data_IF_294586785403
#
_entry.id   IF_294586785403
#
_cell.length_a   1.000
_cell.length_b   1.000
_cell.length_c   1.000
_cell.angle_alpha   90.00
_cell.angle_beta   90.00
_cell.angle_gamma   90.00
#
_symmetry.space_group_name_H-M   'P 1'
#
loop_
_entity.id
_entity.type
_entity.pdbx_description
1 polymer ?
#
# COMPACT_ATOMS: atom_id res chain seq x y z
N UNK A 1 44.11 30.12 33.72
CA UNK A 1 44.63 29.57 32.26
C UNK A 1 44.35 27.99 32.02
N UNK A 2 45.21 27.08 33.20
CA UNK A 2 45.44 25.95 32.58
C UNK A 2 43.58 25.25 33.08
N UNK A 3 43.04 25.59 33.64
CA UNK A 3 41.58 24.93 33.83
C UNK A 3 40.20 25.15 32.50
N UNK A 4 40.96 26.03 31.29
CA UNK A 4 40.01 26.56 30.48
C UNK A 4 40.88 25.54 29.33
N UNK A 5 41.80 25.44 29.44
CA UNK A 5 42.32 24.25 28.56
C UNK A 5 42.22 23.24 28.14
N UNK A 6 42.19 22.35 29.90
CA UNK A 6 41.87 21.03 30.04
C UNK A 6 40.07 20.71 29.80
N UNK A 7 39.43 21.63 29.81
CA UNK A 7 37.76 21.60 29.46
C UNK A 7 37.94 21.75 28.00
N UNK A 8 38.54 22.06 27.30
CA UNK A 8 38.81 22.37 25.96
C UNK A 8 39.32 21.32 25.01
N UNK A 9 40.24 20.52 25.63
CA UNK A 9 40.76 18.94 25.58
C UNK A 9 39.70 18.07 25.89
N UNK A 10 39.10 18.04 26.85
CA UNK A 10 37.71 17.15 27.05
C UNK A 10 36.92 17.22 26.30
N UNK A 11 36.40 18.91 25.70
CA UNK A 11 35.21 19.08 24.64
C UNK A 11 35.92 18.12 23.33
N UNK A 12 36.91 18.44 23.12
CA UNK A 12 37.82 18.05 21.71
C UNK A 12 37.87 16.28 21.65
N UNK A 13 38.47 15.89 22.58
CA UNK A 13 37.82 14.40 22.62
C UNK A 13 37.11 13.99 22.51
N UNK A 14 35.86 14.23 23.31
CA UNK A 14 34.09 13.84 23.34
C UNK A 14 33.88 14.40 21.54
N UNK A 15 34.35 15.19 21.15
CA UNK A 15 33.90 15.00 19.44
C UNK A 15 34.66 14.68 18.78
N UNK A 16 35.90 13.92 19.03
CA UNK A 16 36.49 13.34 18.06
C UNK A 16 36.03 11.90 18.15
N UNK A 17 35.78 12.04 19.58
CA UNK A 17 34.73 10.13 19.59
C UNK A 17 33.11 9.84 19.04
N UNK A 18 32.70 10.87 18.42
CA UNK A 18 31.25 11.25 17.93
C UNK A 18 31.46 11.39 16.92
N UNK A 19 32.65 11.57 15.72
CA UNK A 19 32.57 11.13 14.46
C UNK A 19 33.48 9.82 13.94
N UNK A 20 33.41 8.90 14.73
CA UNK A 20 33.86 7.15 14.68
C UNK A 20 32.09 6.50 14.23
N UNK A 21 31.30 7.04 15.00
CA UNK A 21 29.61 6.74 14.77
C UNK A 21 28.86 6.46 13.40
N UNK A 22 30.04 6.77 12.77
CA UNK A 22 29.28 6.43 10.86
C UNK A 22 29.16 5.15 10.91
N UNK A 23 28.23 4.18 11.45
CA UNK A 23 27.56 3.27 10.84
C UNK A 23 27.72 2.91 8.77
N UNK A 24 28.70 3.06 8.37
CA UNK A 24 28.87 2.55 6.86
C UNK A 24 28.49 1.34 6.64
N UNK A 25 26.90 1.58 6.27
CA UNK A 25 26.24 0.50 5.45
C UNK A 25 26.52 0.65 4.18
N UNK A 26 26.83 -0.61 3.94
CA UNK A 26 27.39 -0.79 2.80
C UNK A 26 26.11 -1.46 2.03
N UNK A 27 26.10 -0.54 0.65
CA UNK A 27 25.41 -0.49 -0.73
C UNK A 27 25.39 -1.67 -0.77
N UNK A 28 24.30 -2.95 -1.00
CA UNK A 28 24.02 -3.81 -1.06
C UNK A 28 23.18 -3.68 -2.54
N UNK A 29 23.37 -4.51 -3.61
CA UNK A 29 22.72 -4.80 -5.00
C UNK A 29 22.57 -5.92 -5.20
N UNK A 30 20.70 -6.02 -5.14
CA UNK A 30 19.80 -7.25 -5.51
C UNK A 30 20.16 -7.55 -7.22
N UNK A 31 20.14 -9.16 -8.06
CA UNK A 31 19.91 -9.42 -9.16
C UNK A 31 18.82 -10.66 -8.94
N UNK A 32 17.97 -10.44 -9.77
CA UNK A 32 17.02 -12.08 -9.42
C UNK A 32 17.13 -12.80 -10.23
N UNK A 33 17.27 -14.00 -10.83
CA UNK A 33 17.38 -14.81 -11.93
C UNK A 33 16.44 -15.49 -11.64
N UNK A 34 15.59 -16.57 -12.45
CA UNK A 34 14.26 -16.95 -12.16
C UNK A 34 14.37 -18.18 -13.88
N UNK A 35 14.01 -19.38 -12.36
CA UNK A 35 14.34 -20.78 -13.03
C UNK A 35 13.07 -21.32 -12.79
N UNK A 36 13.17 -22.53 -13.47
CA UNK A 36 11.66 -23.53 -13.57
C UNK A 36 12.53 -24.90 -13.48
N UNK A 37 12.58 -25.32 -12.64
CA UNK A 37 12.90 -26.79 -12.41
C UNK A 37 11.35 -28.17 -12.27
N UNK A 38 11.32 -28.73 -13.68
CA UNK A 38 10.26 -29.43 -13.87
C UNK A 38 9.12 -28.94 -13.20
N UNK A 39 8.42 -28.79 -12.31
CA UNK A 39 7.51 -28.53 -11.11
C UNK A 39 7.31 -27.55 -10.09
N UNK A 40 8.61 -27.08 -10.48
CA UNK A 40 8.86 -26.35 -9.31
C UNK A 40 9.44 -24.51 -9.65
N UNK A 41 8.75 -23.90 -9.11
CA UNK A 41 9.20 -22.20 -9.63
C UNK A 41 10.13 -22.01 -8.68
N UNK A 42 11.53 -21.58 -9.22
CA UNK A 42 12.46 -20.99 -8.38
C UNK A 42 13.15 -19.70 -8.55
N UNK A 43 13.00 -18.84 -7.11
CA UNK A 43 13.80 -17.30 -7.31
C UNK A 43 15.00 -17.43 -6.86
N UNK A 44 15.86 -17.24 -7.45
CA UNK A 44 17.14 -16.46 -7.03
C UNK A 44 17.80 -15.47 -6.91
N UNK A 45 17.93 -14.95 -5.57
CA UNK A 45 18.62 -13.28 -5.71
C UNK A 45 19.72 -13.19 -5.30
N UNK A 46 20.51 -12.95 -5.93
CA UNK A 46 21.97 -12.55 -5.85
C UNK A 46 22.64 -11.31 -5.53
N UNK A 47 23.16 -11.39 -3.79
CA UNK A 47 23.10 -9.98 -3.26
C UNK A 47 24.71 -9.49 -3.30
N UNK A 48 25.12 -8.87 -3.93
CA UNK A 48 26.34 -8.10 -4.07
C UNK A 48 26.77 -6.54 -3.24
N UNK A 49 27.38 -6.61 -2.88
CA UNK A 49 28.13 -5.40 -2.04
C UNK A 49 29.26 -4.77 -2.93
N UNK A 50 29.32 -3.67 -3.66
CA UNK A 50 31.02 -3.53 -4.41
C UNK A 50 31.10 -4.66 -5.35
N UNK A 51 30.71 -4.99 -5.66
CA UNK A 51 30.96 -6.38 -6.80
C UNK A 51 31.23 -7.39 -6.17
N UNK A 52 30.96 -7.82 -5.14
CA UNK A 52 31.73 -8.86 -4.21
C UNK A 52 30.17 -9.45 -3.67
N UNK A 53 30.21 -11.05 -3.77
CA UNK A 53 29.00 -11.78 -3.28
C UNK A 53 28.86 -11.61 -1.89
N UNK A 54 27.74 -11.47 -1.57
CA UNK A 54 27.44 -11.39 0.31
C UNK A 54 26.97 -12.33 0.93
N UNK A 55 27.79 -13.31 1.87
CA UNK A 55 26.59 -14.03 2.31
C UNK A 55 26.14 -13.63 3.73
N UNK A 56 25.02 -14.51 4.68
CA UNK A 56 24.43 -14.26 5.88
C UNK A 56 23.55 -12.98 5.82
N UNK A 57 22.94 -12.53 4.53
CA UNK A 57 22.65 -11.85 4.56
C UNK A 57 20.65 -12.22 4.13
N UNK A 58 19.78 -11.68 5.19
CA UNK A 58 18.64 -12.23 5.08
C UNK A 58 17.86 -11.58 4.15
N UNK A 59 17.42 -11.96 3.07
CA UNK A 59 16.47 -11.75 1.90
C UNK A 59 15.21 -12.26 2.01
N UNK A 60 14.12 -11.24 1.56
CA UNK A 60 12.90 -11.18 1.74
C UNK A 60 12.32 -11.17 0.47
N UNK A 61 11.40 -12.63 -0.06
CA UNK A 61 11.16 -12.33 -1.23
C UNK A 61 9.38 -12.21 -1.20
N UNK A 62 8.97 -11.58 -2.13
CA UNK A 62 7.52 -11.12 -1.96
C UNK A 62 6.92 -10.61 -3.58
N UNK A 63 5.75 -11.10 -3.26
CA UNK A 63 4.61 -10.33 -5.04
C UNK A 63 4.13 -9.33 -4.86
N UNK A 64 4.47 -8.63 -5.50
CA UNK A 64 3.00 -7.54 -6.33
C UNK A 64 1.70 -7.76 -5.89
N UNK A 65 1.08 -7.53 -5.12
CA UNK A 65 -0.35 -7.59 -4.84
C UNK A 65 -1.28 -6.30 -5.00
N UNK A 66 -2.47 -5.37 -5.40
CA UNK A 66 -3.48 -4.42 -5.15
C UNK A 66 -3.04 -3.55 -4.02
N UNK A 67 -2.94 -4.10 -2.40
CA UNK A 67 -2.66 -3.22 -1.39
C UNK A 67 -1.29 -3.15 -0.82
N UNK A 68 -0.44 -4.47 -1.21
CA UNK A 68 0.53 -4.49 -0.40
C UNK A 68 1.64 -5.60 -1.42
N UNK A 69 2.22 -5.88 -0.94
CA UNK A 69 4.07 -6.82 -1.22
C UNK A 69 3.19 -7.96 -0.55
N UNK A 70 2.84 -8.82 -0.88
CA UNK A 70 2.80 -10.36 -0.21
C UNK A 70 3.92 -10.86 0.07
N UNK A 71 5.01 -11.61 1.29
CA UNK A 71 5.70 -12.01 1.67
C UNK A 71 5.48 -13.69 0.93
N UNK A 72 6.69 -13.91 0.30
CA UNK A 72 6.60 -15.40 0.10
C UNK A 72 7.71 -16.31 0.82
N UNK A 73 6.76 -16.59 1.67
CA UNK A 73 7.58 -17.53 2.86
C UNK A 73 8.24 -16.54 3.71
N UNK A 74 9.44 -17.12 4.67
CA UNK A 74 10.40 -16.53 5.50
C UNK A 74 11.99 -15.65 4.74
N UNK A 75 12.01 -15.26 5.77
CA UNK A 75 13.51 -14.62 5.01
C UNK A 75 14.38 -15.70 4.75
N UNK A 76 15.17 -15.90 3.62
CA UNK A 76 16.31 -16.69 3.59
C UNK A 76 17.14 -15.94 3.31
N UNK A 77 18.40 -16.59 4.15
CA UNK A 77 19.82 -15.78 4.18
C UNK A 77 20.77 -16.46 2.94
N UNK A 78 21.55 -15.73 2.49
CA UNK A 78 22.34 -15.85 1.61
C UNK A 78 23.70 -16.65 1.90
N UNK A 79 23.61 -17.66 0.59
CA UNK A 79 24.65 -18.75 0.94
C UNK A 79 26.21 -18.04 0.77
N UNK A 80 26.92 -19.01 0.84
CA UNK A 80 28.65 -18.60 0.87
C UNK A 80 29.09 -17.50 -1.18
N UNK A 81 28.02 -17.71 -1.89
CA UNK A 81 27.66 -17.12 -3.06
C UNK A 81 27.06 -16.27 -2.90
N UNK A 82 26.61 -15.56 -1.61
CA UNK A 82 25.78 -14.78 -1.79
C UNK A 82 24.40 -14.52 -2.58
N UNK A 83 23.91 -16.21 -3.07
CA UNK A 83 22.49 -16.74 -3.59
C UNK A 83 21.65 -16.95 -2.31
N UNK A 84 20.41 -16.04 -2.13
CA UNK A 84 19.38 -16.84 -1.77
C UNK A 84 18.29 -17.24 -2.52
N UNK A 85 18.08 -18.43 -2.34
CA UNK A 85 17.24 -19.49 -3.04
C UNK A 85 16.22 -19.21 -2.55
N UNK A 86 14.33 -18.85 -3.10
CA UNK A 86 13.58 -19.17 -2.47
C UNK A 86 12.26 -20.39 -3.78
N UNK A 87 11.38 -21.02 -3.15
CA UNK A 87 10.40 -21.50 -3.88
C UNK A 87 9.28 -20.60 -4.24
N UNK A 88 8.89 -20.44 -4.82
CA UNK A 88 7.93 -19.99 -5.45
C UNK A 88 6.66 -20.96 -5.79
N UNK A 89 5.50 -20.89 -5.05
CA UNK A 89 4.39 -21.52 -4.90
C UNK A 89 4.16 -21.21 -6.67
N UNK A 90 3.09 -22.39 -6.85
CA UNK A 90 2.44 -22.12 -8.22
C UNK A 90 1.06 -21.55 -8.07
N UNK A 91 -0.05 -21.59 -7.12
CA UNK A 91 -1.13 -21.51 -6.71
C UNK A 91 -1.33 -19.82 -7.15
N UNK A 92 -0.20 -18.97 -7.07
CA UNK A 92 -0.31 -17.25 -6.74
C UNK A 92 -1.36 -16.85 -8.19
N UNK A 93 -2.89 -16.23 -7.79
CA UNK A 93 -3.52 -15.88 -9.05
C UNK A 93 -2.86 -14.50 -9.50
N UNK A 94 -2.92 -14.34 -10.77
CA UNK A 94 -2.79 -13.07 -11.54
C UNK A 94 -3.87 -13.00 -13.00
N UNK A 95 -4.06 -12.17 -13.31
CA UNK A 95 -5.11 -11.49 -14.78
C UNK A 95 -4.52 -11.84 -15.74
N UNK A 96 -2.93 -11.68 -15.79
CA UNK A 96 -2.53 -12.26 -17.03
C UNK A 96 -1.73 -13.19 -17.14
N UNK A 97 -1.67 -13.68 -15.75
CA UNK A 97 -0.67 -14.54 -15.36
C UNK A 97 1.02 -13.90 -15.30
N UNK A 98 1.01 -12.69 -15.31
CA UNK A 98 2.22 -12.07 -15.31
C UNK A 98 2.30 -11.83 -13.67
N UNK A 99 3.22 -12.12 -12.88
CA UNK A 99 3.62 -12.03 -11.33
C UNK A 99 4.97 -11.12 -11.47
N UNK A 100 4.86 -9.36 -10.83
CA UNK A 100 6.23 -8.88 -10.13
C UNK A 100 6.78 -9.70 -8.97
N UNK A 101 7.73 -9.89 -8.92
CA UNK A 101 8.35 -10.38 -7.77
C UNK A 101 9.68 -9.47 -6.99
N UNK A 102 10.04 -9.26 -6.05
CA UNK A 102 10.55 -8.47 -5.08
C UNK A 102 11.31 -9.01 -4.53
N UNK A 103 12.74 -8.83 -4.51
CA UNK A 103 13.77 -9.00 -3.12
C UNK A 103 13.72 -8.20 -2.88
N UNK A 104 13.80 -8.19 -0.88
CA UNK A 104 14.24 -7.17 -0.38
C UNK A 104 15.22 -7.20 0.74
N UNK A 105 16.16 -6.34 1.25
CA UNK A 105 17.00 -6.52 2.38
C UNK A 105 16.02 -5.89 3.69
N UNK A 106 15.71 -6.40 4.45
CA UNK A 106 15.27 -5.22 5.09
C UNK A 106 15.97 -5.11 7.13
N UNK A 107 16.45 -4.14 6.95
CA UNK A 107 17.11 -3.74 8.81
C UNK A 107 18.10 -4.92 9.11
N UNK A 108 19.50 -4.42 7.99
CA UNK A 108 20.18 -5.54 8.17
C UNK A 108 21.57 -4.64 9.03
N UNK A 109 22.45 -5.53 10.01
CA UNK A 109 23.51 -4.47 10.92
C UNK A 109 24.59 -3.93 9.70
N UNK A 110 24.56 -4.52 8.92
CA UNK A 110 25.86 -4.59 7.78
C UNK A 110 25.48 -3.78 6.71
N UNK A 111 24.41 -3.90 6.32
CA UNK A 111 24.22 -3.42 4.58
C UNK A 111 22.67 -2.47 5.07
N UNK A 112 22.67 -1.50 3.91
CA UNK A 112 21.43 -0.84 3.72
C UNK A 112 20.56 -1.46 2.93
N UNK A 113 18.96 -1.25 3.35
CA UNK A 113 17.84 -1.88 2.58
C UNK A 113 17.79 -1.78 1.00
N UNK A 114 18.08 -2.74 0.09
CA UNK A 114 17.47 -2.56 -0.91
C UNK A 114 16.78 -3.30 -1.57
N UNK A 115 16.41 -3.08 -3.03
CA UNK A 115 15.39 -3.61 -3.05
C UNK A 115 15.54 -4.04 -4.61
N UNK A 116 15.48 -5.01 -5.43
CA UNK A 116 14.94 -5.50 -6.57
C UNK A 116 13.73 -6.53 -7.23
N UNK A 117 12.94 -6.02 -8.25
CA UNK A 117 12.05 -6.31 -8.61
C UNK A 117 12.29 -7.27 -10.32
N UNK A 118 11.35 -8.19 -10.22
CA UNK A 118 11.59 -8.76 -11.76
C UNK A 118 9.74 -9.04 -12.22
N UNK A 119 9.66 -9.52 -13.43
CA UNK A 119 7.95 -10.25 -13.74
C UNK A 119 8.79 -11.19 -14.47
N UNK A 120 7.49 -11.91 -14.02
CA UNK A 120 7.98 -13.83 -14.58
C UNK A 120 6.55 -13.67 -14.92
N UNK A 121 5.77 -14.96 -16.00
CA UNK A 121 4.99 -15.47 -15.83
C UNK A 121 5.02 -16.78 -15.71
N UNK A 122 4.27 -16.78 -14.37
CA UNK A 122 3.86 -17.93 -13.29
C UNK A 122 2.89 -17.72 -12.64
N UNK A 123 2.03 -16.66 -12.67
CA UNK A 123 0.70 -16.49 -12.21
C UNK A 123 -0.07 -17.71 -12.82
N UNK A 124 -0.86 -18.10 -12.02
CA UNK A 124 -2.09 -19.11 -12.41
C UNK A 124 -3.52 -17.52 -12.90
N UNK A 125 -3.64 -17.99 -13.99
CA UNK A 125 -4.47 -17.07 -14.75
C UNK A 125 -6.28 -17.11 -14.26
N UNK A 126 -6.50 -16.75 -13.18
CA UNK A 126 -7.54 -16.40 -12.94
C UNK A 126 -8.40 -15.68 -13.93
N UNK A 127 -8.98 -16.91 -14.82
CA UNK A 127 -9.76 -16.10 -15.61
C UNK A 127 -10.92 -15.08 -14.79
N UNK A 128 -10.72 -14.06 -15.02
CA UNK A 128 -11.43 -12.51 -13.93
C UNK A 128 -12.68 -12.85 -14.73
N UNK A 129 -13.94 -13.66 -14.07
CA UNK A 129 -14.92 -13.92 -14.72
C UNK A 129 -15.57 -12.48 -14.27
N UNK A 130 -15.07 -11.51 -14.96
CA UNK A 130 -15.70 -9.97 -14.84
C UNK A 130 -17.52 -9.49 -15.35
N UNK A 131 -17.65 -11.22 -15.98
CA UNK A 131 -19.30 -10.89 -16.31
C UNK A 131 -19.60 -10.36 -15.04
N UNK A 132 -19.25 -10.30 -13.36
CA UNK A 132 -20.35 -9.39 -12.65
C UNK A 132 -19.51 -8.91 -11.81
N UNK A 133 -18.69 -8.06 -11.83
CA UNK A 133 -18.07 -6.86 -11.64
C UNK A 133 -18.80 -5.71 -11.31
N UNK A 134 -20.14 -5.30 -12.46
CA UNK A 134 -21.18 -4.60 -12.57
C UNK A 134 -22.28 -5.04 -11.41
N UNK A 135 -22.03 -6.84 -11.00
CA UNK A 135 -23.06 -7.06 -10.02
C UNK A 135 -22.70 -6.80 -9.00
N UNK A 136 -21.04 -6.88 -8.53
CA UNK A 136 -20.38 -7.30 -7.33
C UNK A 136 -20.30 -5.50 -7.01
N UNK A 137 -20.28 -4.69 -7.67
CA UNK A 137 -19.97 -3.37 -6.85
C UNK A 137 -20.81 -2.72 -6.82
N UNK A 138 -21.40 -2.10 -5.57
CA UNK A 138 -22.70 -1.51 -4.72
C UNK A 138 -22.79 0.17 -5.39
N UNK A 139 -22.07 0.33 -6.29
CA UNK A 139 -21.46 1.40 -7.07
C UNK A 139 -20.97 1.47 -8.32
N UNK A 140 -20.76 0.38 -9.33
CA UNK A 140 -20.61 0.03 -10.22
C UNK A 140 -20.83 0.82 -11.57
N UNK A 141 -22.26 1.60 -11.43
CA UNK A 141 -22.40 2.66 -12.81
C UNK A 141 -23.42 3.95 -12.09
N UNK A 142 -23.52 5.00 -12.65
CA UNK A 142 -24.43 6.07 -12.41
C UNK A 142 -25.82 5.16 -12.85
N UNK A 143 -26.23 4.34 -13.06
CA UNK A 143 -27.78 3.85 -13.05
C UNK A 143 -28.13 2.74 -12.55
N UNK A 144 -26.88 2.54 -11.21
CA UNK A 144 -26.87 1.10 -10.64
C UNK A 144 -27.17 1.48 -8.88
N UNK A 145 -27.52 2.65 -8.70
CA UNK A 145 -28.20 2.86 -7.43
C UNK A 145 -28.68 1.86 -6.75
N UNK A 146 -27.91 1.86 -5.71
CA UNK A 146 -29.44 0.89 -4.80
C UNK A 146 -30.36 1.72 -4.60
N UNK A 147 -31.46 0.99 -4.40
CA UNK A 147 -32.95 1.71 -4.37
C UNK A 147 -33.15 2.48 -2.85
N UNK A 148 -32.61 1.81 -2.21
CA UNK A 148 -32.29 2.63 -0.71
C UNK A 148 -31.84 4.01 -0.40
N UNK A 149 -31.35 4.27 -1.18
CA UNK A 149 -30.37 5.51 -1.50
C UNK A 149 -31.15 6.31 -2.43
N UNK A 150 -31.66 5.27 -3.50
CA UNK A 150 -32.89 6.98 -3.82
C UNK A 150 -33.85 7.17 -3.19
N UNK A 151 -34.57 6.34 -2.96
CA UNK A 151 -35.48 6.31 -1.50
C UNK A 151 -35.52 7.60 -0.99
N UNK A 152 -34.24 6.78 -0.13
CA UNK A 152 -33.87 7.83 0.79
C UNK A 152 -33.27 9.27 -0.02
N UNK A 153 -33.14 9.20 -0.41
CA UNK A 153 -32.46 10.85 -0.87
C UNK A 153 -33.73 11.67 -1.63
N UNK A 154 -34.69 11.27 -1.97
CA UNK A 154 -36.12 11.54 -2.74
C UNK A 154 -36.78 12.10 -1.21
N UNK A 155 -37.08 11.19 -0.40
CA UNK A 155 -37.86 11.25 0.71
C UNK A 155 -37.05 12.29 1.46
N UNK A 156 -35.69 12.78 1.85
CA UNK A 156 -35.17 14.15 2.07
C UNK A 156 -36.01 15.51 1.54
N UNK A 157 -35.47 15.27 0.24
CA UNK A 157 -35.98 15.77 -0.89
C UNK A 157 -37.45 16.75 -0.87
N UNK A 158 -38.16 15.74 -0.20
CA UNK A 158 -39.63 15.56 -0.38
C UNK A 158 -40.23 16.21 1.27
N UNK A 159 -40.02 15.83 2.43
CA UNK A 159 -39.26 16.62 3.66
C UNK A 159 -39.54 18.50 3.50
N UNK A 160 -37.90 18.61 2.65
CA UNK A 160 -37.50 19.91 2.55
C UNK A 160 -38.99 20.75 1.63
N UNK A 161 -39.10 20.31 0.49
CA UNK A 161 -40.34 20.71 -0.18
C UNK A 161 -41.65 20.65 0.52
N UNK A 162 -41.94 19.63 1.29
CA UNK A 162 -42.91 19.22 2.21
C UNK A 162 -43.53 20.58 2.96
N UNK A 163 -42.19 21.35 3.52
CA UNK A 163 -42.14 22.13 4.95
C UNK A 163 -42.11 23.38 4.23
N UNK A 164 -41.96 24.28 2.89
CA UNK A 164 -41.71 24.85 2.10
C UNK A 164 -43.23 25.37 1.51
N UNK A 165 -43.82 23.77 0.82
CA UNK A 165 -45.15 23.97 0.51
C UNK A 165 -46.10 24.42 1.55
N UNK A 166 -45.65 24.12 2.77
CA UNK A 166 -46.78 24.46 3.87
C UNK A 166 -46.60 25.66 4.26
N UNK A 167 -45.22 26.43 4.38
CA UNK A 167 -45.31 27.63 4.86
C UNK A 167 -46.15 28.34 3.93
N UNK A 168 -45.94 28.28 2.61
CA UNK A 168 -46.55 29.23 1.55
C UNK A 168 -48.59 28.71 1.42
N UNK A 169 -49.06 27.91 2.15
CA UNK A 169 -50.24 27.50 1.98
C UNK A 169 -50.71 28.43 3.69
N UNK A 170 -49.68 28.39 4.79
CA UNK A 170 -50.07 29.07 5.97
C UNK A 170 -50.32 30.19 5.27
N UNK A 171 -49.59 31.18 4.73
CA UNK A 171 -49.49 33.01 4.37
C UNK A 171 -50.66 32.85 3.61
N UNK A 172 -51.12 32.26 2.35
CA UNK A 172 -52.04 32.21 1.89
C UNK A 172 -53.43 31.72 2.62
N UNK A 173 -53.73 31.36 3.85
CA UNK A 173 -54.41 30.80 5.04
C UNK A 173 -54.61 31.97 5.73
N UNK A 174 -53.56 32.69 6.44
CA UNK A 174 -53.48 34.13 6.75
C UNK A 174 -54.18 35.10 6.25
N UNK A 175 -53.65 35.22 5.15
CA UNK A 175 -54.28 36.16 4.46
C UNK A 175 -55.84 36.50 4.29
N UNK A 176 -56.25 35.31 3.40
CA UNK A 176 -57.89 34.86 3.57
C UNK A 176 -58.71 34.96 4.81
N UNK A 177 -58.03 34.67 5.77
CA UNK A 177 -58.65 34.79 7.65
C UNK A 177 -58.46 36.58 8.14
N UNK A 178 -57.50 37.41 7.63
CA UNK A 178 -57.36 38.60 7.66
C UNK A 178 -58.61 39.39 6.54
N UNK A 179 -58.33 39.30 5.30
CA UNK A 179 -59.57 39.64 4.53
C UNK A 179 -60.96 40.08 5.36
N UNK A 180 -61.24 38.24 5.64
CA UNK A 180 -62.56 38.41 6.31
C UNK A 180 -63.07 39.08 7.29
N UNK A 181 -61.90 39.27 8.42
CA UNK A 181 -61.68 40.54 9.83
C UNK A 181 -62.02 41.48 9.19
N UNK A 182 -61.57 42.04 8.28
CA UNK A 182 -61.47 43.52 7.64
C UNK A 182 -63.04 43.74 6.85
N UNK A 183 -63.67 43.06 6.51
CA UNK A 183 -64.92 42.89 6.15
C UNK A 183 -66.10 42.91 7.01
N UNK A 184 -65.29 42.56 8.22
CA UNK A 184 -66.70 42.22 9.39
C UNK A 184 -66.70 43.60 10.54
N UNK A 185 -65.79 44.45 10.27
CA UNK A 185 -65.76 45.74 10.95
C UNK A 185 -66.08 46.89 10.24
#
# INVERSE_FOLDING_TARGET
>A
MKKYNYFLVTCLVILVSITNAFAQDKEAKITLTFAKADSLYVCKALVTSEGVPVAEVPVNLSVKRLFSNLPIGDAVATDSTGVATFEVPQDIPSKNGKLTIFATIVDDENYMNAKASGEVNWGTVVVSDNSNVDERSFSAGRDRAPIYFIIASLLIIGLIWGTLFYAVLQVFKLKKLGIVEEIKN
#
